data_IF_951317642980
#
_entry.id   IF_951317642980
#
_cell.length_a   1.000
_cell.length_b   1.000
_cell.length_c   1.000
_cell.angle_alpha   90.00
_cell.angle_beta   90.00
_cell.angle_gamma   90.00
#
_symmetry.space_group_name_H-M   'P 1'
#
loop_
_entity.id
_entity.type
_entity.pdbx_description
1 polymer ?
#
# COMPACT_ATOMS: atom_id res chain seq x y z
N UNK A 1 12.15 -15.59 8.21
CA UNK A 1 11.65 -15.13 6.55
C UNK A 1 11.82 -14.01 6.20
N UNK A 2 11.80 -13.92 4.75
CA UNK A 2 12.01 -12.51 4.20
C UNK A 2 10.51 -11.69 4.63
N UNK A 3 11.67 -10.31 4.15
CA UNK A 3 10.11 -9.14 4.27
C UNK A 3 9.05 -9.44 3.58
N UNK A 4 8.85 -9.83 1.90
CA UNK A 4 8.17 -9.99 1.11
C UNK A 4 7.52 -11.07 1.46
N UNK A 5 7.97 -12.44 1.97
CA UNK A 5 6.82 -13.28 2.53
C UNK A 5 5.58 -13.34 3.30
N UNK A 6 6.49 -12.42 4.50
CA UNK A 6 5.50 -11.93 5.41
C UNK A 6 4.08 -10.81 4.76
N UNK A 7 5.10 -10.18 4.26
CA UNK A 7 4.01 -9.11 3.67
C UNK A 7 2.68 -9.24 2.22
N UNK A 8 3.62 -10.91 1.71
CA UNK A 8 2.78 -11.19 0.91
C UNK A 8 1.23 -12.12 1.88
N UNK A 9 1.68 -12.73 2.90
CA UNK A 9 0.84 -13.49 4.07
C UNK A 9 -0.11 -12.68 4.47
N UNK A 10 0.34 -11.44 4.87
CA UNK A 10 0.11 -10.44 5.57
C UNK A 10 -1.43 -9.66 4.83
N UNK A 11 -1.04 -9.19 3.34
CA UNK A 11 -1.83 -8.78 2.43
C UNK A 11 -2.78 -9.89 1.81
N UNK A 12 -2.31 -10.52 1.62
CA UNK A 12 -3.41 -12.46 0.92
C UNK A 12 -4.23 -12.13 1.79
N UNK A 13 -4.65 -12.43 3.10
CA UNK A 13 -5.22 -12.53 3.78
C UNK A 13 -6.97 -11.89 3.77
N UNK A 14 -7.04 -10.68 2.74
CA UNK A 14 -8.23 -9.65 2.51
C UNK A 14 -8.91 -10.81 1.42
N UNK A 15 -7.96 -11.41 0.44
CA UNK A 15 -8.31 -12.33 -0.56
C UNK A 15 -7.67 -12.57 -1.56
N UNK A 16 -7.89 -12.12 -2.91
CA UNK A 16 -6.81 -12.72 -4.14
C UNK A 16 -5.89 -11.31 -4.60
N UNK A 17 -4.31 -11.80 -4.16
CA UNK A 17 -2.94 -10.92 -4.30
C UNK A 17 -2.44 -11.26 -5.64
N UNK A 18 -2.99 -9.92 -6.43
CA UNK A 18 -1.91 -10.41 -7.87
C UNK A 18 -0.93 -10.43 -7.94
N UNK A 19 0.02 -11.50 -8.83
CA UNK A 19 1.80 -11.95 -8.94
C UNK A 19 2.26 -10.35 -9.28
N UNK A 20 1.78 -9.56 -10.10
CA UNK A 20 2.79 -8.28 -9.84
C UNK A 20 2.88 -7.23 -8.48
N UNK A 21 1.43 -7.28 -7.93
CA UNK A 21 2.28 -6.79 -6.61
C UNK A 21 2.76 -7.41 -5.76
N UNK A 22 2.90 -8.95 -5.86
CA UNK A 22 4.18 -9.76 -4.74
C UNK A 22 5.48 -9.40 -5.47
N UNK A 23 5.62 -9.08 -7.41
CA UNK A 23 6.90 -8.82 -7.76
C UNK A 23 7.10 -7.48 -6.94
N UNK A 24 6.03 -6.59 -6.68
CA UNK A 24 6.59 -5.23 -6.49
C UNK A 24 7.42 -5.21 -5.09
N UNK A 25 6.85 -6.37 -4.04
CA UNK A 25 7.01 -6.74 -3.01
C UNK A 25 8.72 -7.42 -3.15
N UNK A 26 8.84 -8.02 -3.59
CA UNK A 26 9.92 -8.95 -4.17
C UNK A 26 11.11 -7.41 -4.37
N UNK A 27 10.77 -6.67 -5.49
CA UNK A 27 11.66 -5.63 -5.92
C UNK A 27 11.84 -4.94 -4.88
N UNK A 28 11.11 -4.54 -3.82
CA UNK A 28 11.22 -3.71 -2.56
C UNK A 28 12.29 -4.34 -2.07
N UNK A 29 12.29 -5.53 -1.29
CA UNK A 29 13.27 -5.89 -0.29
C UNK A 29 14.92 -6.50 -0.96
N UNK A 30 14.32 -6.42 -2.41
CA UNK A 30 15.68 -6.37 -3.66
C UNK A 30 16.84 -5.02 -3.55
N UNK A 31 16.29 -3.85 -2.57
CA UNK A 31 16.69 -2.66 -3.79
C UNK A 31 18.33 -2.13 -2.88
N UNK A 32 18.56 -2.25 -4.10
CA UNK A 32 20.42 -1.75 -3.37
C UNK A 32 21.45 -1.69 -4.48
N UNK A 33 21.11 -2.13 -6.18
CA UNK A 33 21.67 -2.44 -7.38
C UNK A 33 20.35 -1.60 -8.75
N UNK A 34 21.38 -1.66 -9.86
CA UNK A 34 20.28 -0.69 -10.97
C UNK A 34 20.59 -1.98 -12.32
N UNK A 35 19.78 -1.51 -12.94
CA UNK A 35 19.72 -2.25 -14.36
C UNK A 35 19.53 -3.23 -14.91
N UNK A 36 19.39 -3.59 -15.72
CA UNK A 36 18.76 -5.30 -16.13
C UNK A 36 19.24 -6.29 -15.73
N UNK A 37 20.28 -6.47 -15.19
CA UNK A 37 20.31 -7.32 -14.02
C UNK A 37 19.58 -7.48 -12.58
N UNK A 38 18.65 -6.25 -12.36
CA UNK A 38 18.24 -6.34 -11.48
C UNK A 38 16.71 -6.99 -11.93
N UNK A 39 16.38 -6.89 -13.11
CA UNK A 39 14.96 -7.80 -13.16
C UNK A 39 15.00 -8.98 -13.14
N UNK A 40 16.14 -9.57 -14.16
CA UNK A 40 16.30 -11.43 -13.87
C UNK A 40 16.51 -11.41 -12.36
N UNK A 41 17.19 -10.71 -11.50
CA UNK A 41 16.99 -10.94 -10.19
C UNK A 41 15.86 -11.05 -9.43
N UNK A 42 15.04 -10.10 -9.67
CA UNK A 42 13.54 -9.94 -9.13
C UNK A 42 12.48 -11.11 -9.90
N UNK A 43 12.98 -11.48 -10.78
CA UNK A 43 12.06 -12.43 -11.75
C UNK A 43 12.33 -13.68 -10.68
N UNK A 44 13.54 -13.86 -10.83
CA UNK A 44 13.72 -15.27 -10.20
C UNK A 44 13.60 -15.30 -8.57
N UNK A 45 13.52 -14.46 -7.80
CA UNK A 45 13.24 -13.94 -6.30
C UNK A 45 11.52 -14.18 -6.33
N UNK A 46 11.12 -13.36 -7.29
CA UNK A 46 9.43 -13.54 -7.09
C UNK A 46 9.40 -15.51 -7.33
N UNK A 47 9.97 -15.88 -8.14
CA UNK A 47 9.82 -17.34 -8.63
C UNK A 47 10.24 -18.54 -7.22
N UNK A 48 11.11 -18.15 -6.78
CA UNK A 48 11.40 -18.64 -5.74
C UNK A 48 10.31 -18.59 -4.52
N UNK A 49 10.08 -16.94 -4.07
CA UNK A 49 9.20 -16.26 -3.02
C UNK A 49 7.91 -17.55 -3.40
N UNK A 50 7.08 -17.55 -4.38
CA UNK A 50 5.88 -17.86 -4.80
C UNK A 50 6.12 -19.66 -4.72
N UNK A 51 7.48 -20.52 -5.25
CA UNK A 51 7.14 -21.60 -5.34
C UNK A 51 7.29 -22.10 -3.77
N UNK A 52 7.88 -21.48 -3.05
CA UNK A 52 7.88 -21.81 -1.56
C UNK A 52 6.73 -21.24 -0.94
N UNK A 53 6.00 -20.58 -1.38
CA UNK A 53 4.42 -20.38 -0.45
C UNK A 53 3.77 -21.98 -1.33
N UNK A 54 3.85 -21.87 -2.21
CA UNK A 54 3.37 -23.88 -2.90
C UNK A 54 3.46 -24.42 -2.69
N UNK A 55 4.77 -24.94 -2.11
CA UNK A 55 5.37 -26.07 -1.33
C UNK A 55 5.38 -26.25 -0.26
N UNK A 56 5.17 -25.24 0.66
CA UNK A 56 4.42 -25.20 1.79
C UNK A 56 3.27 -25.54 2.17
N UNK A 57 2.32 -25.59 0.94
CA UNK A 57 1.19 -25.46 1.08
C UNK A 57 0.26 -24.29 1.72
N UNK A 58 1.00 -23.56 1.68
CA UNK A 58 0.06 -21.73 2.44
C UNK A 58 -0.25 -20.76 1.32
N UNK A 59 -0.31 -21.12 0.10
CA UNK A 59 -0.69 -20.32 -1.42
C UNK A 59 -0.78 -21.47 -2.60
N UNK A 60 -1.98 -20.86 -3.41
CA UNK A 60 -2.22 -21.50 -4.68
C UNK A 60 -2.22 -20.84 -5.43
N UNK A 61 -1.31 -20.74 -6.52
CA UNK A 61 -1.30 -19.24 -7.62
C UNK A 61 -2.57 -19.86 -9.07
N UNK A 62 -3.21 -18.79 -10.01
CA UNK A 62 -4.30 -19.23 -10.66
C UNK A 62 -4.25 -18.28 -11.35
N UNK A 63 -5.68 -18.31 -12.29
CA UNK A 63 -6.30 -16.82 -12.70
C UNK A 63 -7.27 -16.52 -11.61
N UNK A 64 -7.51 -15.18 -12.30
CA UNK A 64 -9.13 -14.63 -11.79
C UNK A 64 -9.86 -14.70 -12.54
N UNK A 65 -11.15 -15.27 -13.01
CA UNK A 65 -12.28 -14.64 -13.75
C UNK A 65 -13.51 -14.50 -12.94
N UNK A 66 -14.12 -14.20 -14.08
CA UNK A 66 -15.51 -13.61 -13.60
C UNK A 66 -16.49 -14.57 -12.60
N UNK A 67 -16.09 -15.99 -12.80
CA UNK A 67 -16.77 -17.08 -12.30
C UNK A 67 -15.58 -17.44 -10.62
N UNK A 68 -14.83 -16.61 -10.95
CA UNK A 68 -13.76 -16.45 -9.40
C UNK A 68 -12.70 -17.32 -9.88
N UNK A 69 -11.69 -17.68 -8.68
CA UNK A 69 -10.16 -17.68 -8.85
C UNK A 69 -9.91 -19.43 -9.67
N UNK A 70 -9.36 -19.55 -10.33
CA UNK A 70 -9.20 -20.79 -10.78
C UNK A 70 -7.79 -21.34 -10.89
N UNK A 71 -7.40 -21.94 -10.29
CA UNK A 71 -6.02 -23.12 -9.76
C UNK A 71 -5.16 -22.85 -11.32
N UNK A 72 -3.90 -22.70 -11.17
CA UNK A 72 -3.44 -23.18 -12.14
C UNK A 72 -2.69 -24.59 -12.31
N UNK A 73 -2.37 -25.48 -13.07
CA UNK A 73 -2.09 -27.00 -13.34
C UNK A 73 -0.53 -27.08 -13.71
N UNK A 74 0.11 -26.20 -14.18
CA UNK A 74 1.12 -25.70 -14.61
C UNK A 74 2.25 -25.95 -13.91
N UNK A 75 3.89 -26.28 -13.75
CA UNK A 75 4.23 -25.88 -12.59
C UNK A 75 4.42 -24.21 -12.70
N UNK A 76 4.43 -23.69 -11.09
CA UNK A 76 4.43 -22.58 -11.25
C UNK A 76 5.51 -21.89 -11.51
N UNK A 77 7.18 -22.17 -11.60
CA UNK A 77 7.70 -21.72 -12.44
C UNK A 77 7.57 -21.68 -14.21
N UNK A 78 6.51 -22.02 -15.13
CA UNK A 78 6.38 -22.21 -16.21
C UNK A 78 4.84 -21.08 -16.33
N UNK A 79 4.16 -20.72 -15.40
CA UNK A 79 3.59 -19.83 -15.59
C UNK A 79 3.68 -18.38 -14.77
N UNK A 80 4.55 -17.73 -14.54
CA UNK A 80 4.87 -16.85 -13.86
C UNK A 80 5.53 -15.84 -15.09
N UNK A 81 6.13 -16.22 -16.16
CA UNK A 81 6.62 -15.70 -17.12
C UNK A 81 5.75 -14.92 -18.31
N UNK A 82 5.66 -13.32 -18.04
CA UNK A 82 5.10 -11.81 -18.24
C UNK A 82 3.20 -12.33 -18.20
N UNK A 83 2.60 -13.65 -17.45
CA UNK A 83 1.76 -13.71 -17.44
C UNK A 83 0.89 -12.84 -16.09
N UNK A 84 -0.51 -12.33 -16.11
CA UNK A 84 -1.18 -11.93 -15.30
C UNK A 84 -1.83 -13.44 -14.48
N UNK A 85 -1.39 -13.17 -13.07
CA UNK A 85 -1.78 -14.19 -12.41
C UNK A 85 -1.91 -14.05 -10.91
N UNK A 86 -2.65 -14.93 -10.18
CA UNK A 86 -3.16 -13.99 -8.90
C UNK A 86 -2.86 -15.05 -7.78
N UNK A 87 -2.34 -14.77 -6.49
CA UNK A 87 -2.41 -15.52 -5.16
C UNK A 87 -3.24 -15.89 -4.21
N UNK A 88 -4.05 -17.13 -4.06
CA UNK A 88 -4.87 -17.35 -3.24
C UNK A 88 -4.15 -18.12 -1.76
N UNK A 89 -4.41 -17.54 -0.61
CA UNK A 89 -4.21 -18.32 0.58
C UNK A 89 -4.95 -19.69 0.54
N UNK A 90 -4.29 -20.81 1.11
CA UNK A 90 -4.91 -21.70 1.93
C UNK A 90 -5.50 -21.60 2.68
N UNK A 91 -6.26 -22.57 3.82
CA UNK A 91 -6.39 -22.27 5.19
C UNK A 91 -5.15 -22.49 6.19
N UNK A 92 -4.03 -23.41 5.65
CA UNK A 92 -3.05 -23.48 6.16
C UNK A 92 -2.09 -21.75 6.11
N UNK A 93 -2.36 -21.24 4.95
CA UNK A 93 -1.62 -20.32 4.35
C UNK A 93 -2.54 -18.34 5.50
N UNK A 94 -4.20 -19.33 5.50
CA UNK A 94 -4.09 -17.95 6.54
C UNK A 94 -4.13 -18.08 7.85
N UNK A 95 -4.03 -19.37 8.41
CA UNK A 95 -3.39 -19.38 9.71
C UNK A 95 -2.24 -18.88 10.34
N UNK A 96 -0.82 -19.29 8.96
CA UNK A 96 0.05 -18.33 9.38
C UNK A 96 0.62 -16.86 9.09
N UNK A 97 -0.86 -16.50 8.02
CA UNK A 97 -0.86 -15.15 8.08
C UNK A 97 -1.10 -14.57 9.05
N UNK A 98 -2.20 -15.21 9.83
CA UNK A 98 -2.54 -14.18 11.62
C UNK A 98 -1.12 -14.55 12.78
N UNK A 99 0.07 -15.09 12.02
CA UNK A 99 0.87 -15.22 13.19
C UNK A 99 2.38 -14.04 12.33
N UNK A 100 2.01 -13.37 11.02
CA UNK A 100 2.53 -12.31 10.83
C UNK A 100 2.96 -11.04 11.65
N UNK A 101 3.49 -10.63 12.04
CA UNK A 101 3.39 -9.40 13.40
C UNK A 101 3.44 -8.61 12.51
N UNK A 102 2.67 -7.46 12.97
CA UNK A 102 1.47 -6.28 12.55
C UNK A 102 2.44 -4.95 12.86
N UNK A 103 3.78 -5.46 13.62
CA UNK A 103 5.22 -4.36 13.67
C UNK A 103 5.11 -3.76 15.42
N UNK A 104 5.92 -4.03 15.80
CA UNK A 104 5.97 -3.28 17.06
C UNK A 104 6.89 -2.11 17.33
N UNK A 105 6.60 -1.32 15.45
CA UNK A 105 7.33 0.02 15.95
C UNK A 105 6.58 1.28 16.67
N UNK A 106 7.40 1.31 17.88
CA UNK A 106 7.31 2.04 19.04
C UNK A 106 6.43 3.22 18.65
N UNK A 107 5.39 3.13 19.05
CA UNK A 107 4.47 4.20 19.27
C UNK A 107 4.54 5.38 19.73
N UNK A 108 5.55 6.28 18.44
CA UNK A 108 5.58 7.67 18.98
C UNK A 108 4.92 8.23 19.77
N UNK A 109 5.19 8.30 21.03
CA UNK A 109 4.50 9.15 21.92
C UNK A 109 4.50 11.03 21.06
N UNK A 110 3.55 10.58 20.57
CA UNK A 110 2.31 11.99 19.78
C UNK A 110 1.33 11.57 20.66
N UNK A 111 0.85 12.44 21.87
CA UNK A 111 -0.13 12.89 22.33
C UNK A 111 -1.20 13.51 21.02
N UNK A 112 -1.93 12.33 21.15
CA UNK A 112 -3.05 12.55 20.19
C UNK A 112 -3.27 14.27 19.99
N UNK A 113 -3.00 14.75 18.66
CA UNK A 113 -3.41 15.92 18.66
C UNK A 113 -4.71 16.43 18.45
N UNK A 114 -4.98 17.07 19.02
CA UNK A 114 -6.47 17.86 19.20
C UNK A 114 -6.58 18.75 17.55
N UNK A 115 -7.26 18.31 17.16
CA UNK A 115 -7.75 19.26 15.63
C UNK A 115 -8.98 20.37 15.97
N UNK A 116 -8.66 21.24 15.14
CA UNK A 116 -10.46 21.77 15.46
C UNK A 116 -10.98 21.90 14.42
N UNK A 117 -11.04 20.77 13.32
CA UNK A 117 -11.82 20.34 12.46
C UNK A 117 -12.31 18.70 12.47
N UNK A 118 -12.81 17.60 11.23
CA UNK A 118 -13.00 16.50 11.55
C UNK A 118 -12.04 15.68 11.15
N UNK A 119 -10.84 15.89 11.72
CA UNK A 119 -9.42 15.44 11.00
C UNK A 119 -10.03 13.57 11.24
N UNK A 120 -10.61 13.04 12.60
CA UNK A 120 -10.33 11.37 12.63
C UNK A 120 -11.60 11.04 11.79
N UNK A 121 -12.39 12.09 10.54
CA UNK A 121 -13.49 11.45 9.89
C UNK A 121 -12.77 11.19 8.60
N UNK A 122 -11.91 12.49 8.09
CA UNK A 122 -11.15 12.46 6.65
C UNK A 122 -10.01 11.42 7.06
N UNK A 123 -9.35 10.94 8.29
CA UNK A 123 -8.17 10.27 8.17
C UNK A 123 -9.13 8.50 7.93
N UNK A 124 -10.11 8.43 8.69
CA UNK A 124 -10.57 7.20 8.59
C UNK A 124 -11.03 6.70 6.94
N UNK A 125 -11.71 8.08 6.24
CA UNK A 125 -11.93 7.71 4.91
C UNK A 125 -10.67 7.58 3.62
N UNK A 126 -9.36 7.94 4.20
CA UNK A 126 -8.29 7.80 3.69
C UNK A 126 -7.95 6.54 3.92
N UNK A 127 -7.61 5.88 5.23
CA UNK A 127 -7.49 4.52 5.69
C UNK A 127 -8.04 3.67 5.11
N UNK A 128 -9.76 3.91 5.31
CA UNK A 128 -10.05 2.56 4.57
C UNK A 128 -10.37 2.60 2.97
N UNK A 129 -10.58 3.88 2.46
CA UNK A 129 -9.96 3.92 0.73
C UNK A 129 -8.73 2.78 0.51
N UNK A 130 -7.31 3.08 1.29
CA UNK A 130 -6.20 2.86 1.30
C UNK A 130 -6.53 0.91 1.35
N UNK A 131 -7.39 0.51 1.68
CA UNK A 131 -7.40 -1.15 1.75
C UNK A 131 -8.31 -1.84 0.19
N UNK A 132 -8.19 -0.65 -0.52
CA UNK A 132 -9.04 -0.99 -1.81
C UNK A 132 -7.79 -1.03 -2.58
N UNK A 133 -7.13 0.24 -2.63
CA UNK A 133 -5.42 0.15 -3.57
C UNK A 133 -4.89 1.18 -2.85
N UNK A 134 -3.81 1.45 -3.67
CA UNK A 134 -3.43 3.26 -2.85
C UNK A 134 -3.88 4.20 -3.08
N UNK A 135 -3.56 4.87 -2.14
CA UNK A 135 -4.25 6.58 -1.84
C UNK A 135 -3.26 7.81 -2.78
N UNK A 136 -4.22 7.86 -3.81
CA UNK A 136 -3.43 9.11 -4.61
C UNK A 136 -4.13 10.65 -3.57
N UNK A 137 -3.05 11.30 -4.05
CA UNK A 137 -3.05 13.00 -3.42
C UNK A 137 -4.54 13.67 -3.43
N UNK A 138 -5.22 13.36 -5.00
CA UNK A 138 -6.13 13.73 -5.25
C UNK A 138 -7.53 13.10 -4.30
N UNK A 139 -7.51 11.92 -3.94
CA UNK A 139 -8.53 11.54 -3.03
C UNK A 139 -8.50 12.08 -1.74
N UNK A 140 -7.33 12.25 -1.14
CA UNK A 140 -6.59 12.73 0.37
C UNK A 140 -7.45 14.39 0.21
N UNK A 141 -6.81 15.15 -0.40
CA UNK A 141 -7.69 16.61 -0.90
C UNK A 141 -8.90 16.32 -0.54
N UNK A 142 -9.72 15.49 -1.70
CA UNK A 142 -11.30 15.23 -1.69
C UNK A 142 -11.51 15.34 -0.15
N UNK A 143 -11.21 13.88 0.44
CA UNK A 143 -11.35 13.67 1.77
C UNK A 143 -11.28 14.60 2.80
N UNK A 144 -10.60 15.29 2.55
CA UNK A 144 -10.61 16.78 3.72
C UNK A 144 -11.57 17.78 3.20
N UNK A 145 -11.63 18.13 1.62
CA UNK A 145 -12.50 18.76 1.68
C UNK A 145 -13.97 18.56 1.90
N UNK A 146 -14.23 17.28 1.26
CA UNK A 146 -15.58 16.69 2.09
C UNK A 146 -16.35 16.78 3.28
N UNK A 147 -14.93 16.94 4.27
CA UNK A 147 -15.46 17.46 5.91
C UNK A 147 -14.85 18.94 6.03
N UNK A 148 -14.70 19.92 5.36
CA UNK A 148 -14.46 20.99 5.26
C UNK A 148 -14.99 21.63 4.15
N UNK A 149 -16.35 22.01 3.71
CA UNK A 149 -17.12 21.91 2.42
C UNK A 149 -16.70 23.66 2.19
N UNK A 150 -16.89 24.70 2.91
CA UNK A 150 -16.92 26.00 2.97
C UNK A 150 -15.73 26.59 3.64
N UNK A 151 -14.50 25.95 4.02
CA UNK A 151 -13.21 26.72 3.76
C UNK A 151 -12.52 26.83 2.78
N UNK A 152 -11.66 28.22 2.77
CA UNK A 152 -10.79 28.62 1.48
C UNK A 152 -9.81 27.30 1.24
N UNK A 153 -9.56 27.24 -0.01
CA UNK A 153 -8.44 26.31 -0.66
C UNK A 153 -6.75 26.20 0.63
N UNK A 154 -6.64 27.19 0.88
CA UNK A 154 -5.33 27.15 1.15
C UNK A 154 -5.45 26.51 2.63
N UNK A 155 -6.48 26.81 3.44
CA UNK A 155 -7.08 25.65 4.56
C UNK A 155 -7.52 23.88 4.37
N UNK A 156 -7.81 24.03 3.09
CA UNK A 156 -7.82 22.50 2.57
C UNK A 156 -6.69 21.86 2.43
N UNK A 157 -5.88 22.69 1.54
CA UNK A 157 -4.02 22.36 1.50
C UNK A 157 -3.51 22.06 2.86
N UNK A 158 -3.35 23.16 3.88
CA UNK A 158 -2.60 22.79 5.21
C UNK A 158 -3.47 21.84 5.64
N UNK A 159 -4.75 21.09 5.65
CA UNK A 159 -5.18 20.10 6.69
C UNK A 159 -4.95 19.31 6.17
N UNK A 160 -4.99 18.78 4.38
CA UNK A 160 -4.30 17.73 3.39
C UNK A 160 -3.24 17.36 3.81
N UNK A 161 -2.51 18.52 3.89
CA UNK A 161 -0.67 18.10 4.27
C UNK A 161 -0.60 17.47 6.10
N UNK A 162 -1.44 18.17 6.65
CA UNK A 162 -1.10 18.09 8.28
C UNK A 162 -1.68 16.49 8.75
N UNK A 163 -3.00 15.85 7.83
CA UNK A 163 -3.30 14.44 7.38
C UNK A 163 -2.18 13.62 7.16
N UNK A 164 -1.70 14.19 5.91
CA UNK A 164 -0.76 13.25 5.62
C UNK A 164 0.46 13.02 6.21
N UNK A 165 0.86 14.14 6.73
CA UNK A 165 1.89 13.94 8.30
C UNK A 165 1.84 13.18 9.20
N UNK A 166 0.29 13.44 10.10
CA UNK A 166 -0.22 12.67 10.83
C UNK A 166 0.06 11.25 10.58
N UNK A 167 -0.49 10.68 9.54
CA UNK A 167 -0.70 9.14 9.02
C UNK A 167 1.38 8.53 8.95
N UNK A 168 1.58 9.51 8.26
CA UNK A 168 3.01 9.12 8.52
C UNK A 168 3.90 8.81 9.97
N UNK A 169 3.89 10.07 10.76
CA UNK A 169 4.38 10.19 11.62
C UNK A 169 3.67 8.54 12.70
N UNK A 170 2.43 8.33 12.26
CA UNK A 170 1.73 7.68 13.74
C UNK A 170 2.10 6.06 13.06
N UNK A 171 2.74 5.73 12.35
CA UNK A 171 3.27 4.55 11.26
C UNK A 171 2.20 3.95 10.91
N UNK A 172 0.69 4.73 10.19
CA UNK A 172 -0.16 4.24 9.48
C UNK A 172 0.26 4.12 7.85
N UNK A 173 1.08 4.69 7.47
CA UNK A 173 0.80 4.93 5.71
C UNK A 173 2.58 5.16 6.03
N UNK A 174 2.95 4.22 4.49
CA UNK A 174 3.96 5.11 4.32
C UNK A 174 3.80 6.01 2.66
N UNK A 175 4.55 6.89 2.42
CA UNK A 175 4.66 7.78 1.21
C UNK A 175 5.32 7.09 -0.06
N UNK A 176 4.91 7.56 -0.94
CA UNK A 176 5.63 7.49 -2.59
C UNK A 176 5.08 7.26 -3.69
N UNK A 177 5.79 7.03 -4.91
CA UNK A 177 5.02 7.05 -5.85
C UNK A 177 5.44 6.11 -6.85
N UNK A 178 4.80 6.13 -7.84
CA UNK A 178 5.03 4.73 -9.24
C UNK A 178 5.91 5.19 -9.75
N UNK A 179 7.27 4.36 -9.98
CA UNK A 179 8.53 4.50 -10.61
C UNK A 179 8.03 3.57 -11.80
N UNK A 180 8.12 4.10 -12.91
CA UNK A 180 8.11 3.33 -14.09
C UNK A 180 8.99 2.29 -14.57
N UNK A 181 10.27 2.07 -14.01
CA UNK A 181 11.26 1.20 -13.93
C UNK A 181 10.51 0.04 -12.66
N UNK A 182 9.71 0.27 -12.03
CA UNK A 182 9.58 -0.47 -10.38
C UNK A 182 7.94 -0.86 -11.46
N UNK A 183 7.67 -2.27 -10.70
CA UNK A 183 6.70 -3.11 -11.26
C UNK A 183 5.61 -2.65 -10.25
N UNK A 184 5.65 -1.04 -9.56
CA UNK A 184 4.71 -0.61 -9.10
C UNK A 184 4.88 0.42 -7.87
N UNK A 185 4.51 0.64 -6.62
CA UNK A 185 4.90 1.74 -5.55
C UNK A 185 6.07 1.65 -5.37
N UNK A 186 6.73 2.56 -5.00
CA UNK A 186 7.93 3.17 -4.42
C UNK A 186 7.94 3.73 -3.35
N UNK A 187 8.18 3.31 -1.88
CA UNK A 187 8.15 4.47 -0.90
C UNK A 187 9.33 5.27 -0.72
N UNK A 188 9.17 6.24 -0.63
CA UNK A 188 10.23 7.51 -0.24
C UNK A 188 11.51 7.27 0.48
N UNK A 189 12.37 7.29 0.42
CA UNK A 189 13.81 7.15 0.91
C UNK A 189 13.63 8.65 1.57
N UNK A 190 13.26 9.07 2.23
CA UNK A 190 13.47 10.32 2.98
C UNK A 190 12.47 10.55 4.07
N UNK A 191 13.05 11.87 5.12
CA UNK A 191 12.29 12.38 6.05
C UNK A 191 11.17 12.79 5.91
N UNK A 192 10.24 12.46 6.81
CA UNK A 192 9.00 13.22 6.82
C UNK A 192 8.74 14.54 6.22
N UNK A 193 9.71 15.58 6.77
CA UNK A 193 9.50 17.05 6.14
C UNK A 193 9.83 17.22 4.86
N UNK A 194 10.70 16.22 4.27
CA UNK A 194 11.60 16.15 3.11
C UNK A 194 10.14 16.18 2.22
N UNK A 195 9.58 14.95 2.47
CA UNK A 195 8.24 14.38 2.10
C UNK A 195 7.82 15.42 1.35
N UNK A 196 6.83 16.01 3.07
CA UNK A 196 5.92 16.75 2.66
C UNK A 196 6.27 18.41 2.15
N UNK A 197 7.57 18.87 2.17
CA UNK A 197 8.21 19.81 0.94
C UNK A 197 7.94 19.91 -0.42
N UNK A 198 8.51 18.30 -0.78
CA UNK A 198 7.97 17.78 -2.12
C UNK A 198 6.37 18.01 -2.37
N UNK A 199 5.82 17.35 -1.78
CA UNK A 199 4.13 17.97 -2.26
C UNK A 199 3.84 19.20 -2.40
N UNK A 200 4.05 19.90 -1.06
CA UNK A 200 3.98 21.36 -0.87
C UNK A 200 4.38 21.91 -2.56
N UNK A 201 5.34 21.68 -2.93
CA UNK A 201 6.26 22.38 -3.77
C UNK A 201 5.05 21.70 -5.14
N UNK A 202 4.36 20.90 -5.16
CA UNK A 202 3.46 20.38 -6.65
C UNK A 202 1.87 20.79 -5.76
N UNK A 203 1.85 20.30 -5.50
CA UNK A 203 0.12 20.53 -4.27
C UNK A 203 -0.35 21.92 -4.05
N UNK A 204 0.59 22.84 -3.48
CA UNK A 204 -0.05 23.73 -2.54
C UNK A 204 0.28 25.10 -4.37
N UNK A 205 1.93 25.14 -4.63
CA UNK A 205 2.55 25.96 -5.35
C UNK A 205 1.78 26.06 -7.12
N UNK A 206 1.53 24.78 -7.49
CA UNK A 206 0.94 24.41 -8.76
C UNK A 206 -0.73 23.71 -8.49
N UNK A 207 -1.16 24.63 -7.96
CA UNK A 207 -2.34 23.85 -7.39
C UNK A 207 -3.58 24.22 -8.67
N UNK A 208 -3.24 25.35 -9.14
CA UNK A 208 -4.59 25.16 -10.32
C UNK A 208 -3.56 23.73 -11.70
N UNK A 209 -2.92 23.28 -11.53
CA UNK A 209 -2.28 22.52 -12.51
C UNK A 209 -2.36 20.81 -12.03
N UNK A 210 -4.23 20.44 -11.93
CA UNK A 210 -4.66 19.23 -11.32
C UNK A 210 -4.21 17.87 -11.74
N UNK A 211 -3.24 17.94 -13.07
CA UNK A 211 -2.50 16.90 -13.75
C UNK A 211 -1.19 16.80 -13.37
N UNK A 212 -0.57 17.43 -12.67
CA UNK A 212 0.82 17.71 -12.35
C UNK A 212 0.85 17.31 -10.41
N UNK A 213 -0.55 17.07 -9.73
CA UNK A 213 -0.57 16.96 -8.52
C UNK A 213 -1.27 16.00 -8.22
N UNK A 214 -2.58 15.74 -8.76
CA UNK A 214 -3.38 14.81 -8.43
C UNK A 214 -2.55 13.15 -7.65
N UNK A 215 -2.06 13.05 -8.73
CA UNK A 215 -1.30 11.34 -8.74
C UNK A 215 0.40 11.85 -8.29
N UNK A 216 1.15 12.75 -8.15
CA UNK A 216 2.24 13.31 -7.38
C UNK A 216 2.72 12.38 -6.51
N UNK A 217 1.88 12.10 -5.99
CA UNK A 217 2.21 10.71 -4.86
C UNK A 217 1.14 10.17 -4.03
N UNK A 218 1.43 8.83 -3.67
CA UNK A 218 0.73 8.26 -3.34
C UNK A 218 0.74 7.31 -1.38
N UNK A 219 -0.54 7.10 -0.72
CA UNK A 219 0.17 6.35 0.35
C UNK A 219 -0.04 5.30 0.16
N UNK A 220 0.51 4.31 0.84
CA UNK A 220 0.42 2.92 0.82
C UNK A 220 0.31 2.25 2.22
N UNK A 221 -0.78 1.71 2.94
CA UNK A 221 -1.08 1.66 4.33
C UNK A 221 -0.28 0.55 4.49
N UNK A 222 0.49 0.93 5.67
CA UNK A 222 1.41 -0.04 6.47
C UNK A 222 0.24 -1.04 7.15
N UNK A 223 0.80 -2.15 7.66
CA UNK A 223 0.33 -3.45 8.47
C UNK A 223 -0.77 -2.97 9.52
N UNK A 224 0.22 -1.91 10.61
CA UNK A 224 -0.70 -1.14 11.00
C UNK A 224 -2.05 -0.79 10.95
N UNK A 225 -1.64 0.87 10.12
CA UNK A 225 -2.60 1.18 8.83
C UNK A 225 -4.08 0.44 8.31
N UNK A 226 -3.56 -0.88 7.97
CA UNK A 226 -4.44 -2.24 7.54
C UNK A 226 -5.22 -2.40 8.31
N UNK A 227 -4.84 -2.83 9.72
CA UNK A 227 -5.61 -3.38 10.71
C UNK A 227 -6.72 -2.31 11.41
N UNK A 228 -6.17 -0.87 11.29
CA UNK A 228 -6.73 0.13 12.11
C UNK A 228 -7.87 0.67 11.03
N UNK A 229 -7.65 0.46 9.46
CA UNK A 229 -8.51 0.65 8.42
C UNK A 229 -9.59 -0.39 8.61
N UNK A 230 -9.46 -1.45 8.43
CA UNK A 230 -10.41 -2.56 8.74
C UNK A 230 -11.12 -2.38 9.80
N UNK A 231 -10.35 -2.42 11.23
CA UNK A 231 -11.50 -2.10 12.31
C UNK A 231 -12.38 -0.91 12.14
N UNK A 232 -11.94 -0.01 11.36
CA UNK A 232 -13.05 1.40 11.20
C UNK A 232 -14.25 0.55 10.26
N UNK A 233 -14.03 -0.09 8.92
CA UNK A 233 -14.78 -0.30 8.12
C UNK A 233 -16.09 -1.66 8.93
N UNK A 234 -15.65 -2.29 10.09
CA UNK A 234 -16.23 -3.17 10.52
C UNK A 234 -17.44 -2.46 11.68
N UNK A 235 -16.81 -1.15 12.14
CA UNK A 235 -17.47 0.14 12.63
C UNK A 235 -18.62 0.47 11.94
N UNK A 236 -18.56 0.61 10.47
CA UNK A 236 -19.58 1.31 9.09
C UNK A 236 -20.04 0.43 9.12
N UNK A 237 -21.39 0.18 8.74
CA UNK A 237 -22.25 -1.00 8.52
C UNK A 237 -22.57 -0.51 6.98
N UNK A 238 -22.85 -1.02 6.00
CA UNK A 238 -23.03 -0.34 4.49
C UNK A 238 -24.60 0.21 4.48
#
# INVERSE_FOLDING_TARGET
>A
MSWARDEVLFRAQSGLLGLRAVQNLVFRELRGATGRAQEEVVQQALVDLVRSLVDDRLAVVGDRTQAGFVPWTIPVVDGLDGREGWLQLTEAGRAAARDVPVGDEEVPDTAATQWDWPFAQAAARVLVYGTIDWVELGQIHWRVKEVSPDVPIQVVQQRTLDLIAELIRGGLVVVGSIDAEACGFVAWDCPVEDALDRIRAVYVDRFDDESAWEWFCLLELTRRGTVLAKAIEAQTPP
#
